data_IF_373896955635
#
_entry.id   IF_373896955635
#
_cell.length_a   1.000
_cell.length_b   1.000
_cell.length_c   1.000
_cell.angle_alpha   90.00
_cell.angle_beta   90.00
_cell.angle_gamma   90.00
#
_symmetry.space_group_name_H-M   'P 1'
#
loop_
_entity.id
_entity.type
_entity.pdbx_description
1 polymer ?
#
# COMPACT_ATOMS: atom_id res chain seq x y z
N UNK A 1 -62.16 11.05 -36.58
CA UNK A 1 -62.94 10.23 -35.79
C UNK A 1 -63.84 11.24 -35.76
N UNK A 2 -65.42 10.56 -36.56
CA UNK A 2 -66.70 11.26 -36.80
C UNK A 2 -66.69 12.45 -37.10
N UNK A 3 -67.58 13.15 -37.75
CA UNK A 3 -69.11 12.20 -37.87
C UNK A 3 -70.04 12.96 -39.25
N UNK A 4 -70.31 12.55 -40.18
CA UNK A 4 -71.50 11.87 -40.57
C UNK A 4 -72.71 12.57 -39.97
N UNK A 5 -73.52 13.41 -41.00
CA UNK A 5 -74.74 14.08 -40.98
C UNK A 5 -75.17 14.32 -42.57
N UNK A 6 -75.22 13.27 -43.62
CA UNK A 6 -76.83 12.49 -43.43
C UNK A 6 -77.57 14.03 -44.02
N UNK A 7 -78.02 13.57 -45.11
CA UNK A 7 -79.21 13.34 -46.12
C UNK A 7 -80.49 14.77 -45.91
N UNK A 8 -80.86 15.49 -46.70
CA UNK A 8 -82.26 15.86 -46.38
C UNK A 8 -82.49 16.27 -48.15
N UNK A 9 -82.37 15.24 -49.04
CA UNK A 9 -82.99 15.06 -50.48
C UNK A 9 -84.94 15.14 -50.22
N UNK A 10 -85.58 15.94 -50.61
CA UNK A 10 -86.60 15.81 -50.56
C UNK A 10 -87.01 16.17 -51.75
N UNK A 11 -87.81 14.39 -52.05
CA UNK A 11 -87.78 14.33 -53.67
C UNK A 11 -89.15 15.23 -54.32
N UNK A 12 -89.43 15.48 -55.79
CA UNK A 12 -90.50 15.72 -56.40
C UNK A 12 -91.77 14.89 -56.19
N UNK A 13 -92.80 15.38 -55.32
CA UNK A 13 -93.83 14.44 -55.67
C UNK A 13 -94.89 14.80 -54.97
N UNK A 14 -95.42 16.33 -54.90
CA UNK A 14 -96.39 17.09 -54.77
C UNK A 14 -97.32 18.11 -55.69
N UNK A 15 -96.66 18.39 -56.77
CA UNK A 15 -97.21 19.74 -57.54
C UNK A 15 -98.04 19.14 -58.93
N UNK A 16 -98.51 17.83 -58.73
CA UNK A 16 -99.49 17.50 -60.29
C UNK A 16 -100.94 17.51 -60.09
N UNK A 17 -101.43 17.96 -58.88
CA UNK A 17 -103.10 17.90 -58.52
C UNK A 17 -104.17 19.00 -58.84
N UNK A 18 -103.52 19.59 -59.98
CA UNK A 18 -104.24 20.64 -60.78
C UNK A 18 -104.34 20.65 -61.89
N UNK A 19 -104.36 19.70 -62.40
CA UNK A 19 -105.47 19.51 -64.04
C UNK A 19 -106.38 18.95 -63.79
N UNK A 20 -107.97 19.73 -64.31
CA UNK A 20 -108.95 19.18 -64.32
C UNK A 20 -109.15 18.48 -66.10
N UNK A 21 -109.35 16.87 -65.68
CA UNK A 21 -109.33 16.04 -66.87
C UNK A 21 -111.17 16.35 -66.86
N UNK A 22 -111.25 16.52 -68.35
CA UNK A 22 -112.24 16.03 -69.07
C UNK A 22 -114.05 16.25 -68.25
N UNK A 23 -114.81 16.88 -68.83
CA UNK A 23 -115.99 16.79 -69.04
C UNK A 23 -116.69 16.52 -70.55
N UNK A 24 -116.53 15.33 -70.75
CA UNK A 24 -116.85 14.35 -71.75
C UNK A 24 -118.17 13.70 -70.97
N UNK A 25 -119.15 14.82 -71.50
CA UNK A 25 -120.49 14.27 -70.92
C UNK A 25 -121.62 14.50 -72.22
N UNK A 26 -122.27 13.85 -73.14
CA UNK A 26 -123.43 13.77 -74.28
C UNK A 26 -124.22 12.89 -73.68
N UNK A 27 -125.50 13.28 -74.58
CA UNK A 27 -126.77 12.88 -74.92
C UNK A 27 -127.73 13.63 -73.81
N UNK A 28 -128.97 13.60 -74.57
CA UNK A 28 -129.51 13.29 -75.47
C UNK A 28 -130.11 14.31 -76.56
N UNK A 29 -130.34 14.14 -77.69
CA UNK A 29 -130.88 15.01 -78.74
C UNK A 29 -132.13 14.54 -79.09
N UNK A 30 -133.24 14.82 -78.80
CA UNK A 30 -134.77 15.32 -79.66
C UNK A 30 -135.40 16.40 -79.06
N UNK A 31 -136.76 16.88 -79.52
CA UNK A 31 -137.53 17.53 -80.17
C UNK A 31 -138.57 17.96 -79.98
N UNK A 32 -139.29 18.71 -81.21
CA UNK A 32 -138.52 19.91 -82.06
C UNK A 32 -139.56 21.49 -81.47
N UNK A 33 -138.81 22.17 -82.07
CA UNK A 33 -139.54 23.73 -82.33
C UNK A 33 -138.30 24.53 -83.61
N UNK A 34 -139.20 24.66 -84.83
CA UNK A 34 -138.48 25.25 -85.63
C UNK A 34 -138.22 27.38 -85.13
N UNK A 35 -137.51 28.00 -84.94
CA UNK A 35 -137.23 28.54 -85.93
C UNK A 35 -136.18 29.94 -85.56
N UNK A 36 -134.29 29.84 -86.37
CA UNK A 36 -134.19 31.70 -86.41
C UNK A 36 -132.83 31.54 -87.06
N UNK A 37 -132.75 32.13 -88.32
CA UNK A 37 -131.17 32.31 -88.82
C UNK A 37 -130.65 33.74 -87.72
N UNK A 38 -131.12 34.52 -87.34
CA UNK A 38 -131.06 35.52 -86.36
C UNK A 38 -130.18 35.62 -85.13
N UNK A 39 -130.38 34.58 -84.67
CA UNK A 39 -130.25 34.10 -83.47
C UNK A 39 -128.53 33.38 -83.32
N UNK A 40 -128.27 32.57 -84.55
CA UNK A 40 -127.15 31.84 -85.00
C UNK A 40 -125.98 32.81 -85.32
N UNK A 41 -126.54 34.27 -85.78
CA UNK A 41 -125.23 35.38 -85.72
C UNK A 41 -125.42 36.25 -84.46
N UNK A 42 -126.26 36.07 -83.50
CA UNK A 42 -126.36 36.61 -82.39
C UNK A 42 -125.06 35.88 -81.50
N UNK A 43 -125.80 34.72 -81.30
CA UNK A 43 -124.51 33.42 -80.70
C UNK A 43 -122.99 33.69 -81.25
N UNK A 44 -122.84 33.90 -82.65
CA UNK A 44 -121.68 33.67 -83.54
C UNK A 44 -120.95 34.84 -82.33
N UNK A 45 -121.67 36.25 -82.51
CA UNK A 45 -121.38 37.51 -81.74
C UNK A 45 -121.09 37.52 -80.08
N UNK A 46 -121.86 36.58 -79.79
CA UNK A 46 -121.48 36.43 -78.19
C UNK A 46 -120.55 35.28 -77.88
N UNK A 47 -120.29 34.68 -78.73
CA UNK A 47 -118.88 33.64 -78.75
C UNK A 47 -117.42 34.21 -79.00
N UNK A 48 -117.94 35.13 -79.82
CA UNK A 48 -116.52 35.81 -80.64
C UNK A 48 -116.40 37.04 -79.09
N UNK A 49 -117.53 37.46 -78.35
CA UNK A 49 -116.80 38.42 -77.40
C UNK A 49 -116.59 37.69 -75.97
N UNK A 50 -117.26 36.49 -75.97
CA UNK A 50 -116.76 35.52 -74.79
C UNK A 50 -115.13 34.93 -74.62
N UNK A 51 -115.04 34.75 -76.40
CA UNK A 51 -113.66 34.39 -76.67
C UNK A 51 -112.46 35.34 -76.36
N UNK A 52 -112.73 36.50 -76.29
CA UNK A 52 -112.61 37.57 -76.58
C UNK A 52 -111.59 38.50 -75.01
N UNK A 53 -112.87 38.10 -74.07
CA UNK A 53 -112.98 38.00 -73.15
C UNK A 53 -112.15 36.92 -72.00
N UNK A 54 -112.36 35.65 -72.26
CA UNK A 54 -111.36 34.62 -71.84
C UNK A 54 -109.82 34.58 -72.39
N UNK A 55 -109.61 35.42 -73.24
CA UNK A 55 -108.07 35.64 -73.63
C UNK A 55 -107.52 36.71 -72.85
N UNK A 56 -108.97 37.93 -72.99
CA UNK A 56 -107.84 38.94 -71.79
C UNK A 56 -108.11 38.62 -70.72
N UNK A 57 -108.86 37.93 -69.77
CA UNK A 57 -108.61 37.04 -68.59
C UNK A 57 -107.60 36.21 -68.51
N UNK A 58 -107.38 35.27 -69.61
CA UNK A 58 -105.76 34.62 -69.55
C UNK A 58 -104.51 35.25 -69.78
N UNK A 59 -104.62 36.37 -70.51
CA UNK A 59 -103.71 37.36 -70.57
C UNK A 59 -103.27 38.00 -69.44
N UNK A 60 -104.36 38.33 -68.33
CA UNK A 60 -104.24 39.33 -67.44
C UNK A 60 -103.44 37.64 -66.51
N UNK A 61 -104.02 36.50 -66.15
CA UNK A 61 -103.70 35.70 -65.07
C UNK A 61 -102.19 35.73 -65.62
N UNK A 62 -101.68 35.34 -66.67
CA UNK A 62 -100.37 35.09 -66.94
C UNK A 62 -99.75 35.97 -66.62
N UNK A 63 -100.05 37.73 -67.23
CA UNK A 63 -99.61 38.95 -66.63
C UNK A 63 -99.19 38.82 -65.01
N UNK A 64 -100.40 38.40 -64.10
CA UNK A 64 -100.39 37.88 -62.55
C UNK A 64 -99.22 37.41 -62.12
N UNK A 65 -99.51 35.84 -63.12
CA UNK A 65 -98.03 34.90 -62.48
C UNK A 65 -96.93 35.51 -62.79
N UNK A 66 -96.51 36.49 -64.39
CA UNK A 66 -95.26 36.40 -64.76
C UNK A 66 -94.66 37.57 -63.63
N UNK A 67 -95.52 38.21 -62.90
CA UNK A 67 -95.27 39.19 -61.88
C UNK A 67 -94.71 38.62 -60.48
N UNK A 68 -95.35 37.68 -60.01
CA UNK A 68 -95.93 36.79 -59.06
C UNK A 68 -94.19 36.25 -59.18
N UNK A 69 -93.90 35.44 -60.40
CA UNK A 69 -92.50 34.94 -60.69
C UNK A 69 -91.34 35.91 -60.95
N UNK A 70 -91.57 37.14 -61.10
CA UNK A 70 -90.66 37.92 -61.06
C UNK A 70 -90.42 38.37 -59.70
N UNK A 71 -91.20 38.83 -58.99
CA UNK A 71 -90.89 39.19 -57.50
C UNK A 71 -90.31 37.71 -56.66
N UNK A 72 -90.57 36.60 -56.89
CA UNK A 72 -90.19 35.37 -56.49
C UNK A 72 -88.46 35.09 -56.74
N UNK A 73 -88.44 35.25 -57.78
CA UNK A 73 -87.03 35.58 -58.29
C UNK A 73 -86.18 36.43 -57.63
N UNK A 74 -86.66 37.99 -57.52
CA UNK A 74 -85.74 39.13 -57.23
C UNK A 74 -85.90 38.49 -55.88
N UNK A 75 -86.89 38.30 -54.78
CA UNK A 75 -86.74 37.74 -53.37
C UNK A 75 -85.20 36.72 -53.31
N UNK A 76 -85.40 35.84 -54.18
CA UNK A 76 -84.40 34.46 -54.45
C UNK A 76 -82.84 35.05 -54.76
N UNK A 77 -83.26 36.15 -55.61
CA UNK A 77 -81.67 36.52 -56.12
C UNK A 77 -81.46 37.36 -54.49
N UNK A 78 -81.89 38.42 -54.16
CA UNK A 78 -81.33 39.18 -52.42
C UNK A 78 -80.93 38.32 -51.62
N UNK A 79 -81.55 37.02 -51.90
CA UNK A 79 -80.81 36.57 -50.53
C UNK A 79 -79.95 35.69 -51.11
N UNK A 80 -80.08 35.02 -52.16
CA UNK A 80 -78.79 34.74 -52.48
C UNK A 80 -77.52 35.62 -52.24
N UNK A 81 -77.96 37.10 -52.52
CA UNK A 81 -76.82 37.99 -52.57
C UNK A 81 -76.50 38.17 -51.20
N UNK A 82 -77.81 38.18 -50.43
CA UNK A 82 -77.36 38.68 -48.77
C UNK A 82 -76.92 37.10 -47.98
N UNK A 83 -77.05 36.25 -48.36
CA UNK A 83 -75.84 34.92 -48.46
C UNK A 83 -74.11 34.55 -48.76
N UNK A 84 -74.57 34.83 -49.54
CA UNK A 84 -72.61 35.71 -50.48
C UNK A 84 -71.94 36.67 -49.80
N UNK A 85 -72.55 38.22 -49.69
CA UNK A 85 -72.04 39.02 -48.65
C UNK A 85 -72.09 38.26 -46.77
N UNK A 86 -72.93 37.71 -46.64
CA UNK A 86 -72.86 37.19 -44.95
C UNK A 86 -71.79 36.37 -44.87
N UNK A 87 -71.22 35.10 -46.03
CA UNK A 87 -70.36 34.22 -45.90
C UNK A 87 -68.55 34.67 -46.58
N UNK A 88 -69.19 35.80 -47.55
CA UNK A 88 -67.73 36.86 -47.81
C UNK A 88 -66.99 37.46 -46.50
N UNK A 89 -68.00 38.13 -45.67
CA UNK A 89 -67.86 38.78 -44.74
C UNK A 89 -67.42 37.87 -43.08
N UNK A 90 -67.79 36.62 -43.26
CA UNK A 90 -67.51 35.82 -42.71
C UNK A 90 -65.97 35.01 -42.19
N UNK A 91 -65.66 34.96 -43.90
CA UNK A 91 -64.33 34.28 -44.22
C UNK A 91 -63.49 35.86 -44.18
N UNK A 92 -63.86 36.66 -44.61
CA UNK A 92 -63.19 37.97 -44.67
C UNK A 92 -62.50 38.45 -42.74
N UNK A 93 -63.82 37.84 -41.93
CA UNK A 93 -63.49 37.97 -40.11
C UNK A 93 -61.93 36.58 -39.79
N UNK A 94 -62.69 35.86 -40.76
CA UNK A 94 -61.78 34.37 -39.96
C UNK A 94 -60.14 34.82 -40.72
N UNK A 95 -60.13 35.29 -41.67
CA UNK A 95 -59.06 35.44 -42.73
C UNK A 95 -58.10 37.13 -42.07
N UNK A 96 -58.42 37.76 -41.46
CA UNK A 96 -58.53 38.88 -40.38
C UNK A 96 -57.90 37.99 -39.48
N UNK A 97 -58.61 37.22 -38.46
CA UNK A 97 -57.96 36.35 -37.69
C UNK A 97 -57.17 35.50 -37.48
N UNK A 98 -57.16 34.87 -38.59
CA UNK A 98 -55.69 33.97 -38.70
C UNK A 98 -54.88 34.88 -38.98
N UNK A 99 -54.67 35.51 -39.63
CA UNK A 99 -53.21 36.91 -40.11
C UNK A 99 -52.90 37.27 -38.92
N UNK A 100 -54.05 37.81 -38.15
CA UNK A 100 -53.63 38.27 -36.50
C UNK A 100 -52.61 37.55 -35.33
N UNK A 101 -53.44 36.18 -35.63
CA UNK A 101 -52.03 35.04 -35.03
C UNK A 101 -51.51 35.15 -35.82
N UNK A 102 -51.06 34.82 -36.76
CA UNK A 102 -49.43 34.55 -37.48
C UNK A 102 -48.94 35.59 -37.39
N UNK A 103 -49.37 37.17 -37.13
CA UNK A 103 -48.68 38.27 -37.03
C UNK A 103 -47.97 38.39 -35.17
N UNK A 104 -48.86 37.43 -34.23
CA UNK A 104 -48.66 37.61 -33.19
C UNK A 104 -47.82 35.96 -32.98
N UNK A 105 -48.10 35.11 -33.48
CA UNK A 105 -46.79 34.05 -33.71
C UNK A 105 -45.52 34.90 -33.81
N UNK A 106 -45.58 35.13 -34.95
CA UNK A 106 -44.09 35.67 -35.92
C UNK A 106 -43.44 36.43 -34.61
N UNK A 107 -43.87 37.92 -34.16
CA UNK A 107 -43.35 38.68 -33.22
C UNK A 107 -43.10 37.78 -31.87
N UNK A 108 -43.30 36.51 -31.65
CA UNK A 108 -43.49 35.63 -30.32
C UNK A 108 -42.03 34.98 -30.65
N UNK A 109 -42.12 34.70 -31.85
CA UNK A 109 -40.76 33.42 -32.75
C UNK A 109 -39.35 34.11 -32.18
N UNK A 110 -39.74 35.84 -33.23
CA UNK A 110 -38.64 36.57 -33.14
C UNK A 110 -38.39 37.14 -31.62
N UNK A 111 -38.98 37.42 -30.60
CA UNK A 111 -38.52 37.84 -29.25
C UNK A 111 -38.03 36.33 -28.71
N UNK A 112 -38.65 35.35 -28.66
CA UNK A 112 -37.81 34.41 -28.17
C UNK A 112 -36.42 33.79 -29.15
N UNK A 113 -36.07 33.85 -30.47
CA UNK A 113 -34.34 33.93 -31.15
C UNK A 113 -34.00 35.29 -30.39
N UNK A 114 -34.37 36.31 -30.33
CA UNK A 114 -33.88 37.57 -29.78
C UNK A 114 -33.26 37.09 -28.77
N UNK A 115 -34.07 36.68 -27.63
CA UNK A 115 -33.43 36.41 -26.42
C UNK A 115 -32.86 34.98 -26.34
N UNK A 116 -32.70 34.21 -27.06
CA UNK A 116 -32.12 32.57 -27.09
C UNK A 116 -30.78 33.45 -27.54
N UNK A 117 -30.34 34.40 -28.85
CA UNK A 117 -28.99 34.72 -29.41
C UNK A 117 -28.09 35.73 -28.18
N UNK A 118 -29.26 36.14 -27.53
CA UNK A 118 -28.95 36.89 -26.22
C UNK A 118 -28.13 36.39 -25.20
N UNK A 119 -29.11 35.02 -24.73
CA UNK A 119 -28.40 34.17 -23.63
C UNK A 119 -27.34 33.29 -24.53
N UNK A 120 -26.99 33.00 -25.83
CA UNK A 120 -25.86 32.50 -26.13
C UNK A 120 -24.37 33.41 -25.46
N UNK A 121 -24.83 34.35 -26.12
CA UNK A 121 -23.45 35.23 -26.07
C UNK A 121 -23.28 36.05 -24.40
N UNK A 122 -24.06 35.73 -23.53
CA UNK A 122 -24.20 35.59 -21.97
C UNK A 122 -23.56 34.56 -21.65
N UNK A 123 -23.62 32.84 -22.41
CA UNK A 123 -23.37 32.40 -21.90
C UNK A 123 -21.47 32.04 -22.61
N UNK A 124 -21.22 32.41 -23.26
CA UNK A 124 -20.25 32.79 -24.25
C UNK A 124 -19.32 33.43 -23.11
N UNK A 125 -19.73 34.40 -22.78
CA UNK A 125 -18.61 35.65 -22.15
C UNK A 125 -18.59 35.10 -20.54
N UNK A 126 -19.57 34.60 -19.65
CA UNK A 126 -19.20 33.50 -18.90
C UNK A 126 -18.40 32.30 -18.99
N UNK A 127 -18.47 31.48 -19.90
CA UNK A 127 -17.63 30.81 -19.95
C UNK A 127 -16.16 31.31 -19.99
N UNK A 128 -15.96 32.01 -21.14
CA UNK A 128 -14.75 33.10 -21.18
C UNK A 128 -14.22 33.40 -19.71
N UNK A 129 -15.05 34.21 -18.82
CA UNK A 129 -14.83 34.20 -17.33
C UNK A 129 -14.41 33.16 -16.71
N UNK A 130 -15.00 32.57 -17.05
CA UNK A 130 -14.39 30.84 -15.74
C UNK A 130 -13.42 30.29 -16.39
N UNK A 131 -13.35 30.60 -17.80
CA UNK A 131 -11.74 30.06 -18.50
C UNK A 131 -10.38 31.16 -18.04
N UNK A 132 -10.51 32.49 -17.84
CA UNK A 132 -9.84 32.94 -17.26
C UNK A 132 -9.46 32.94 -15.92
N UNK A 133 -10.48 32.57 -15.18
CA UNK A 133 -10.48 32.78 -13.60
C UNK A 133 -9.70 31.19 -13.03
N UNK A 134 -9.36 30.10 -14.23
CA UNK A 134 -9.14 28.78 -13.94
C UNK A 134 -7.63 29.00 -14.42
N UNK A 135 -7.35 30.24 -15.50
CA UNK A 135 -6.07 30.43 -16.03
C UNK A 135 -5.22 31.15 -14.51
N UNK A 136 -6.32 31.79 -14.38
CA UNK A 136 -5.43 32.70 -12.96
C UNK A 136 -5.11 31.71 -11.94
N UNK A 137 -6.31 30.82 -11.68
CA UNK A 137 -5.86 30.20 -10.66
C UNK A 137 -4.68 28.77 -10.45
N UNK A 138 -4.85 28.62 -11.62
CA UNK A 138 -3.66 27.72 -12.23
C UNK A 138 -2.18 27.95 -12.45
N UNK A 139 -2.48 29.60 -12.75
CA UNK A 139 -1.01 30.65 -12.46
C UNK A 139 -0.65 30.15 -10.76
N UNK A 140 -1.32 30.74 -10.15
CA UNK A 140 -1.15 30.95 -8.79
C UNK A 140 -1.09 29.98 -8.08
N UNK A 141 -1.69 28.52 -8.30
CA UNK A 141 -1.82 27.03 -7.65
C UNK A 141 0.06 26.92 -7.99
N UNK A 142 0.58 26.87 -9.26
CA UNK A 142 1.95 26.99 -9.62
C UNK A 142 2.95 27.98 -9.03
N UNK A 143 2.68 28.80 -8.91
CA UNK A 143 3.36 30.21 -8.02
C UNK A 143 3.88 29.85 -6.74
N UNK A 144 2.41 29.31 -6.08
CA UNK A 144 2.57 29.06 -4.13
C UNK A 144 3.23 27.51 -4.24
N UNK A 145 2.84 26.22 -5.51
CA UNK A 145 3.63 25.24 -5.54
C UNK A 145 4.94 25.47 -5.36
N UNK A 146 5.46 26.06 -6.41
CA UNK A 146 7.44 27.00 -6.15
C UNK A 146 7.40 27.52 -5.01
N UNK A 147 6.53 28.32 -4.27
CA UNK A 147 7.10 28.71 -3.27
C UNK A 147 7.47 27.88 -1.90
N UNK A 148 6.21 26.67 -1.78
CA UNK A 148 5.65 25.34 -0.97
C UNK A 148 7.56 24.83 -1.19
N UNK A 149 7.63 24.29 -2.75
CA UNK A 149 8.80 23.56 -3.14
C UNK A 149 10.30 24.29 -2.33
N UNK A 150 10.27 25.28 -3.07
CA UNK A 150 11.63 26.50 -2.49
C UNK A 150 11.81 26.38 -0.83
N UNK A 151 10.86 26.47 -0.39
CA UNK A 151 10.82 26.77 1.32
C UNK A 151 10.64 25.49 1.97
N UNK A 152 10.50 24.52 1.33
CA UNK A 152 10.80 22.87 1.77
C UNK A 152 12.62 22.30 1.66
N UNK A 153 12.81 23.03 0.37
CA UNK A 153 14.04 22.69 -0.05
C UNK A 153 15.48 23.42 0.99
N UNK A 154 15.08 25.23 0.86
CA UNK A 154 15.30 25.70 2.16
C UNK A 154 15.76 25.29 3.51
N UNK A 155 14.01 24.75 4.43
CA UNK A 155 14.27 24.23 5.38
C UNK A 155 15.30 22.87 5.43
N UNK A 156 15.33 21.96 4.56
CA UNK A 156 16.00 20.77 4.01
C UNK A 156 17.31 20.63 4.60
N UNK A 157 17.88 22.27 3.41
CA UNK A 157 19.39 22.77 3.50
C UNK A 157 19.88 23.41 5.03
N UNK A 158 19.17 23.74 5.79
CA UNK A 158 19.33 24.49 6.92
C UNK A 158 19.31 23.25 8.26
N UNK A 159 18.64 22.61 7.99
CA UNK A 159 18.02 21.13 8.87
C UNK A 159 19.17 20.21 8.72
N UNK A 160 19.52 20.10 7.36
CA UNK A 160 21.06 19.43 6.92
C UNK A 160 22.30 19.69 7.50
N UNK A 161 22.73 21.53 7.30
CA UNK A 161 23.81 22.01 7.59
C UNK A 161 23.69 22.08 9.22
N UNK A 162 22.11 22.12 10.03
CA UNK A 162 22.77 22.43 11.62
C UNK A 162 22.86 20.80 11.96
N UNK A 163 21.91 19.49 11.59
CA UNK A 163 22.64 17.65 11.39
C UNK A 163 24.08 17.91 11.48
N UNK A 164 24.71 18.91 10.64
CA UNK A 164 26.16 18.12 10.01
C UNK A 164 27.09 18.94 11.18
N UNK A 165 26.35 20.47 11.72
CA UNK A 165 27.26 21.02 12.58
C UNK A 165 27.15 20.45 14.17
N UNK A 166 26.06 19.77 14.11
CA UNK A 166 26.17 19.19 15.70
C UNK A 166 26.82 17.61 15.61
N UNK A 167 26.75 16.94 14.24
CA UNK A 167 27.86 15.65 14.19
C UNK A 167 29.37 15.81 14.09
N UNK A 168 29.68 16.90 13.61
CA UNK A 168 31.20 17.68 13.59
C UNK A 168 31.59 18.22 14.90
N UNK A 169 30.33 19.12 15.62
CA UNK A 169 30.45 19.31 17.33
C UNK A 169 31.28 17.57 18.01
N UNK A 170 30.35 17.17 17.73
CA UNK A 170 29.80 15.63 18.43
C UNK A 170 31.38 14.81 18.28
N UNK A 171 31.56 14.68 17.29
CA UNK A 171 32.87 14.20 16.92
C UNK A 171 34.22 14.62 17.28
N UNK A 172 34.18 16.08 17.26
CA UNK A 172 35.37 16.70 18.07
C UNK A 172 35.11 16.46 19.20
N UNK A 173 34.57 16.69 19.94
CA UNK A 173 34.24 15.90 21.00
C UNK A 173 35.05 14.89 21.72
N UNK A 174 34.38 14.10 21.40
CA UNK A 174 34.25 12.52 20.99
C UNK A 174 36.14 12.30 20.78
N UNK A 175 37.21 12.88 19.83
CA UNK A 175 38.06 13.05 19.61
C UNK A 175 39.04 13.65 20.56
N UNK A 176 38.55 14.50 21.12
CA UNK A 176 39.04 15.42 22.51
C UNK A 176 38.96 14.57 23.83
N UNK A 177 38.01 13.89 23.81
CA UNK A 177 38.09 13.15 24.81
C UNK A 177 38.50 11.57 24.63
N UNK A 178 38.76 10.56 23.65
CA UNK A 178 39.37 10.04 23.37
C UNK A 178 41.13 10.06 23.20
N UNK A 179 41.99 11.84 22.76
CA UNK A 179 43.11 11.92 22.77
C UNK A 179 43.62 11.69 24.49
N UNK A 180 42.35 12.52 25.26
CA UNK A 180 42.81 12.78 26.71
C UNK A 180 42.93 11.35 27.57
N UNK A 181 42.43 10.37 27.01
CA UNK A 181 42.27 8.49 27.52
C UNK A 181 43.44 8.42 27.23
N UNK A 182 44.13 8.38 25.65
CA UNK A 182 45.04 7.71 25.07
C UNK A 182 46.77 8.86 25.93
N UNK A 183 46.44 9.74 26.22
CA UNK A 183 47.52 10.75 26.76
C UNK A 183 47.67 10.10 28.30
N UNK A 184 46.85 9.72 28.72
CA UNK A 184 46.72 9.29 30.08
C UNK A 184 46.88 7.25 30.69
N UNK A 185 46.83 6.60 29.28
CA UNK A 185 47.05 4.93 28.93
C UNK A 185 48.32 5.63 28.71
N UNK A 186 49.14 6.28 27.75
CA UNK A 186 50.61 6.59 27.88
C UNK A 186 51.75 7.12 28.80
N UNK A 187 50.93 8.09 29.50
CA UNK A 187 51.57 8.20 30.72
C UNK A 187 51.20 6.62 32.10
N UNK A 188 50.27 6.35 32.11
CA UNK A 188 50.25 5.19 32.95
C UNK A 188 51.19 4.06 32.41
N UNK A 189 51.22 3.77 30.93
CA UNK A 189 52.60 3.04 30.13
C UNK A 189 53.92 3.28 30.69
N UNK A 190 54.35 4.75 30.56
CA UNK A 190 55.10 4.87 31.70
C UNK A 190 55.63 4.72 32.74
N UNK A 191 54.94 4.92 34.04
CA UNK A 191 54.87 4.55 35.25
C UNK A 191 55.07 3.24 35.30
N UNK A 192 54.16 2.31 34.38
CA UNK A 192 54.60 0.69 34.27
C UNK A 192 55.44 0.54 34.40
N UNK A 193 56.28 1.15 33.20
CA UNK A 193 57.87 0.31 32.58
C UNK A 193 58.40 1.33 33.75
N UNK A 194 58.94 2.56 34.39
CA UNK A 194 59.67 2.91 35.54
C UNK A 194 59.36 1.93 36.52
N UNK A 195 58.69 1.24 36.98
CA UNK A 195 58.18 0.69 38.36
C UNK A 195 58.89 -0.83 38.07
N UNK A 196 58.54 -1.25 36.34
CA UNK A 196 59.20 -2.76 36.10
C UNK A 196 60.88 -2.42 36.15
N UNK A 197 61.15 -1.66 36.02
CA UNK A 197 62.82 -1.31 35.44
C UNK A 197 63.54 -1.23 37.54
N UNK A 198 62.53 -0.04 38.39
CA UNK A 198 62.75 -0.31 39.76
C UNK A 198 62.54 -1.85 40.65
N UNK A 199 61.91 -2.85 39.55
CA UNK A 199 61.89 -3.84 40.33
C UNK A 199 62.97 -4.90 40.11
N UNK A 200 63.51 -4.77 38.73
CA UNK A 200 64.40 -5.22 38.09
C UNK A 200 65.79 -5.00 38.71
N UNK A 201 66.07 -3.86 39.08
CA UNK A 201 67.02 -2.61 40.43
C UNK A 201 67.25 -3.76 41.44
N UNK A 202 65.62 -3.57 42.00
CA UNK A 202 65.68 -4.31 43.44
C UNK A 202 65.93 -5.97 44.08
N UNK A 203 65.89 -6.63 42.24
CA UNK A 203 66.06 -8.19 42.17
C UNK A 203 67.36 -8.37 42.03
N UNK A 204 67.83 -7.53 41.16
CA UNK A 204 69.23 -7.47 41.02
C UNK A 204 70.16 -7.04 42.03
N UNK A 205 70.26 -6.06 43.13
CA UNK A 205 70.52 -5.82 44.24
C UNK A 205 70.09 -6.66 45.81
N UNK A 206 69.32 -7.35 45.47
CA UNK A 206 68.52 -8.37 47.06
C UNK A 206 69.51 -9.81 46.40
N UNK A 207 69.52 -10.47 44.72
CA UNK A 207 70.48 -11.28 44.21
C UNK A 207 72.12 -11.01 44.71
N UNK A 208 72.57 -9.83 44.68
CA UNK A 208 73.73 -9.52 45.21
C UNK A 208 74.22 -9.59 46.73
N UNK A 209 73.01 -8.67 47.61
CA UNK A 209 72.89 -9.25 48.86
C UNK A 209 73.24 -10.32 49.42
N UNK A 210 72.32 -11.37 48.71
CA UNK A 210 72.03 -12.78 49.08
C UNK A 210 73.49 -12.99 48.65
N UNK A 211 74.18 -13.35 47.39
CA UNK A 211 75.78 -13.54 47.60
C UNK A 211 76.71 -13.65 48.29
N UNK A 212 76.90 -12.17 48.89
CA UNK A 212 77.55 -11.22 49.14
C UNK A 212 77.84 -12.16 50.74
N UNK A 213 76.20 -11.19 51.34
CA UNK A 213 76.33 -11.75 52.75
C UNK A 213 76.37 -13.89 53.07
N UNK A 214 75.86 -14.20 52.03
CA UNK A 214 75.93 -15.82 51.90
C UNK A 214 77.43 -16.52 52.11
N UNK A 215 78.41 -15.59 50.75
CA UNK A 215 79.78 -15.30 51.30
C UNK A 215 80.77 -15.23 52.59
N UNK A 216 80.17 -14.65 52.99
CA UNK A 216 80.88 -13.47 54.26
C UNK A 216 80.50 -14.46 55.49
N UNK A 217 79.37 -15.00 55.34
CA UNK A 217 78.68 -16.26 56.48
C UNK A 217 79.60 -17.55 56.10
N UNK A 218 79.68 -18.12 54.85
CA UNK A 218 80.78 -19.16 55.05
C UNK A 218 82.13 -18.72 55.17
N UNK A 219 82.38 -17.81 54.62
CA UNK A 219 83.81 -17.62 54.56
C UNK A 219 84.28 -17.43 56.50
N UNK A 220 83.58 -17.18 57.40
CA UNK A 220 83.71 -16.99 58.72
C UNK A 220 83.29 -18.26 59.42
N UNK A 221 82.60 -19.07 58.94
CA UNK A 221 82.65 -20.28 59.29
C UNK A 221 84.07 -21.12 59.02
N UNK A 222 84.30 -21.00 57.78
CA UNK A 222 85.98 -21.94 57.89
C UNK A 222 86.51 -21.35 58.60
N UNK A 223 86.71 -19.87 58.84
CA UNK A 223 87.81 -19.46 59.60
C UNK A 223 87.56 -19.78 60.92
N UNK A 224 86.62 -20.30 61.53
CA UNK A 224 86.64 -21.15 62.94
C UNK A 224 86.52 -22.73 63.05
N UNK A 225 87.57 -22.96 62.07
CA UNK A 225 87.35 -24.40 62.05
C UNK A 225 86.04 -24.98 62.01
N UNK A 226 84.65 -24.78 61.65
CA UNK A 226 83.57 -25.24 61.94
C UNK A 226 83.11 -26.17 60.85
N UNK A 227 83.36 -27.55 61.77
CA UNK A 227 83.24 -29.04 60.50
C UNK A 227 81.63 -29.34 60.74
N UNK A 228 81.37 -29.98 59.32
CA UNK A 228 79.78 -30.13 59.72
C UNK A 228 79.91 -31.64 59.98
N UNK A 229 79.59 -32.65 60.77
CA UNK A 229 79.24 -33.45 60.81
C UNK A 229 77.91 -34.00 60.80
N UNK A 230 77.35 -35.10 59.75
CA UNK A 230 76.25 -36.12 59.08
C UNK A 230 76.34 -37.30 59.59
N UNK A 231 75.14 -37.80 60.24
CA UNK A 231 75.30 -38.96 60.45
C UNK A 231 74.56 -39.64 59.10
N UNK A 232 74.49 -40.11 58.35
CA UNK A 232 74.05 -41.55 56.87
C UNK A 232 73.73 -42.79 57.34
N UNK A 233 73.18 -43.28 57.45
CA UNK A 233 73.03 -45.12 57.52
C UNK A 233 74.07 -45.71 56.40
N UNK A 234 75.06 -46.54 56.61
CA UNK A 234 75.77 -47.33 56.02
C UNK A 234 77.21 -46.80 55.64
N UNK A 235 77.30 -45.27 55.29
CA UNK A 235 78.12 -44.24 55.23
C UNK A 235 78.65 -43.95 56.38
N UNK A 236 78.26 -43.78 58.04
CA UNK A 236 78.27 -43.41 59.28
C UNK A 236 78.38 -41.98 59.76
N UNK A 237 79.74 -41.46 60.31
CA UNK A 237 79.66 -40.17 60.55
C UNK A 237 80.60 -39.57 58.79
N UNK A 238 79.84 -38.72 58.38
CA UNK A 238 80.69 -38.04 57.02
C UNK A 238 80.77 -36.26 57.56
N UNK A 239 82.60 -35.95 57.58
CA UNK A 239 82.31 -34.77 57.84
C UNK A 239 82.47 -34.15 56.46
N UNK A 240 81.67 -33.17 56.25
CA UNK A 240 81.36 -32.32 55.00
C UNK A 240 82.34 -30.79 55.23
N UNK A 241 83.33 -31.13 54.30
CA UNK A 241 84.15 -29.86 54.09
C UNK A 241 83.38 -28.87 53.86
N UNK A 242 83.41 -27.23 54.10
CA UNK A 242 82.12 -26.25 54.06
C UNK A 242 82.27 -26.32 52.03
N UNK A 243 83.37 -25.82 51.49
CA UNK A 243 83.61 -26.32 50.28
C UNK A 243 82.67 -27.33 49.29
N UNK A 244 81.72 -27.72 49.98
CA UNK A 244 80.83 -28.98 49.97
C UNK A 244 80.01 -29.04 49.90
N UNK A 245 79.36 -28.29 51.16
CA UNK A 245 77.98 -28.33 51.75
C UNK A 245 77.40 -27.50 51.44
N UNK A 246 76.94 -27.09 49.97
CA UNK A 246 76.10 -26.28 49.05
C UNK A 246 75.71 -27.27 48.46
N UNK A 247 76.77 -28.26 48.09
CA UNK A 247 76.14 -29.45 46.81
C UNK A 247 75.40 -30.43 47.80
N UNK A 248 76.05 -30.81 49.21
CA UNK A 248 75.41 -31.83 50.51
C UNK A 248 73.74 -31.11 50.55
N UNK A 249 73.59 -29.77 50.54
CA UNK A 249 72.15 -29.22 50.88
C UNK A 249 71.13 -29.10 49.41
N UNK A 250 71.68 -29.22 48.34
CA UNK A 250 70.95 -29.55 47.58
C UNK A 250 70.32 -30.95 47.13
N UNK A 251 71.50 -31.94 47.37
CA UNK A 251 71.02 -33.47 47.38
C UNK A 251 71.89 -34.14 48.27
N UNK A 252 71.49 -34.19 50.13
CA UNK A 252 71.99 -34.92 50.76
C UNK A 252 72.39 -36.66 50.61
N UNK A 253 71.45 -37.20 49.58
CA UNK A 253 70.88 -38.46 49.63
C UNK A 253 72.00 -38.88 48.87
N UNK A 254 72.07 -38.60 47.50
CA UNK A 254 73.43 -37.88 46.22
C UNK A 254 74.31 -38.68 46.85
N UNK A 255 75.12 -37.31 47.63
CA UNK A 255 76.30 -36.95 48.70
C UNK A 255 76.34 -38.50 49.55
N UNK A 256 75.63 -38.94 50.13
CA UNK A 256 75.35 -40.00 51.03
C UNK A 256 75.77 -41.37 50.58
N UNK A 257 75.36 -41.53 48.84
CA UNK A 257 75.39 -42.48 48.38
C UNK A 257 76.86 -42.46 47.34
N UNK A 258 77.40 -41.53 46.99
CA UNK A 258 78.77 -41.07 46.70
C UNK A 258 79.93 -41.89 47.37
N UNK A 259 79.41 -41.06 48.91
CA UNK A 259 80.35 -41.81 49.98
C UNK A 259 79.94 -43.33 50.21
N UNK A 260 79.04 -43.66 50.14
CA UNK A 260 79.13 -45.52 49.55
C UNK A 260 79.42 -45.75 48.83
N UNK A 261 79.88 -45.16 48.01
CA UNK A 261 80.49 -45.76 46.24
C UNK A 261 79.04 -47.05 46.06
N UNK A 262 78.04 -46.17 46.26
CA UNK A 262 77.04 -46.73 45.19
C UNK A 262 76.34 -45.64 44.39
N UNK A 263 75.22 -45.79 43.39
CA UNK A 263 74.04 -44.72 42.76
C UNK A 263 72.85 -44.58 43.87
N UNK A 264 72.72 -43.38 43.56
CA UNK A 264 71.71 -42.78 44.25
C UNK A 264 70.46 -43.40 44.46
N UNK A 265 69.94 -44.10 43.70
CA UNK A 265 68.52 -44.91 43.24
C UNK A 265 69.15 -46.35 44.45
N UNK A 266 69.83 -47.10 43.86
CA UNK A 266 70.47 -47.76 44.71
C UNK A 266 70.55 -47.86 46.67
N UNK A 267 70.71 -46.08 46.71
CA UNK A 267 70.79 -46.03 47.82
C UNK A 267 69.49 -45.97 48.83
N UNK A 268 69.26 -45.30 47.87
CA UNK A 268 67.55 -45.06 47.88
C UNK A 268 66.39 -46.39 48.45
N UNK A 269 66.64 -47.37 47.72
CA UNK A 269 66.16 -48.32 47.64
C UNK A 269 66.89 -49.09 48.47
N UNK A 270 67.71 -49.83 48.73
CA UNK A 270 68.84 -49.78 50.16
C UNK A 270 67.98 -49.58 51.85
N UNK A 271 67.80 -47.73 51.35
CA UNK A 271 68.01 -47.20 52.57
C UNK A 271 66.18 -47.64 53.04
N UNK A 272 65.30 -48.00 51.90
CA UNK A 272 63.97 -48.72 52.29
C UNK A 272 64.32 -49.71 53.44
N UNK A 273 65.09 -51.00 52.51
CA UNK A 273 65.40 -52.03 52.91
C UNK A 273 66.01 -51.91 54.32
N UNK A 274 66.69 -51.17 54.66
CA UNK A 274 67.43 -51.28 55.68
C UNK A 274 66.39 -50.87 57.23
N UNK A 275 65.49 -49.83 56.89
CA UNK A 275 64.47 -49.01 57.88
C UNK A 275 63.43 -50.83 58.13
N UNK A 276 63.36 -51.16 56.91
CA UNK A 276 62.33 -51.94 56.64
C UNK A 276 62.69 -53.76 56.10
N UNK A 277 63.25 -54.57 56.06
CA UNK A 277 63.94 -55.72 55.30
C UNK A 277 62.57 -56.64 55.18
N UNK A 278 61.69 -56.45 54.48
CA UNK A 278 60.55 -57.01 53.97
C UNK A 278 60.38 -57.03 52.34
N UNK A 279 60.10 -58.40 51.80
CA UNK A 279 59.85 -58.29 50.26
C UNK A 279 59.00 -57.20 49.73
N UNK A 280 59.44 -56.40 48.93
CA UNK A 280 58.78 -55.08 47.91
C UNK A 280 58.15 -55.13 47.31
N UNK A 281 58.13 -57.07 45.95
CA UNK A 281 57.25 -57.46 45.43
C UNK A 281 55.76 -57.03 45.32
N UNK A 282 55.53 -56.40 44.58
CA UNK A 282 54.08 -56.21 44.54
C UNK A 282 52.84 -56.81 43.94
N UNK A 283 52.02 -57.62 44.14
CA UNK A 283 50.62 -58.64 43.54
C UNK A 283 49.53 -57.93 42.71
N UNK A 284 49.65 -57.81 42.07
CA UNK A 284 48.69 -57.26 41.09
C UNK A 284 47.41 -57.80 41.84
N UNK A 285 47.41 -59.30 41.69
CA UNK A 285 46.20 -60.26 41.98
C UNK A 285 45.66 -60.10 43.35
N UNK A 286 46.74 -59.58 43.85
CA UNK A 286 45.96 -59.41 45.55
C UNK A 286 46.10 -58.05 46.33
N UNK A 287 46.06 -56.89 45.40
CA UNK A 287 46.55 -55.59 45.84
C UNK A 287 47.74 -55.24 46.48
N UNK A 288 48.42 -55.96 47.54
CA UNK A 288 49.22 -56.48 48.34
C UNK A 288 50.69 -56.59 47.61
N UNK A 289 51.27 -55.94 49.17
CA UNK A 289 53.06 -56.46 48.79
C UNK A 289 53.16 -57.21 49.81
N UNK A 290 54.17 -58.44 49.44
CA UNK A 290 54.50 -59.93 49.93
C UNK A 290 54.99 -59.96 50.85
N UNK A 291 55.53 -58.48 51.75
CA UNK A 291 55.59 -57.75 53.10
C UNK A 291 56.58 -59.06 53.74
N UNK A 292 57.35 -59.97 53.23
CA UNK A 292 57.78 -61.88 53.56
C UNK A 292 59.01 -60.85 54.46
N UNK A 293 59.58 -60.95 55.62
CA UNK A 293 60.84 -60.55 56.43
C UNK A 293 61.88 -61.24 55.57
N UNK A 294 62.61 -60.49 55.33
CA UNK A 294 64.14 -60.59 54.94
C UNK A 294 65.14 -60.57 55.90
N UNK A 295 66.69 -61.38 55.36
CA UNK A 295 67.88 -60.41 55.76
C UNK A 295 68.05 -59.08 55.62
N UNK A 296 68.41 -58.67 56.99
CA UNK A 296 68.76 -57.06 56.44
C UNK A 296 70.29 -56.84 55.81
N UNK A 297 70.43 -56.37 54.67
CA UNK A 297 71.56 -55.98 54.69
C UNK A 297 72.37 -54.57 54.88
N UNK A 298 73.56 -55.21 55.43
CA UNK A 298 73.62 -53.75 56.59
C UNK A 298 74.91 -52.92 55.88
N UNK A 299 75.06 -53.13 54.66
CA UNK A 299 76.30 -52.12 53.84
C UNK A 299 75.25 -52.34 52.65
N UNK A 300 75.28 -50.57 51.99
CA UNK A 300 74.62 -50.22 50.85
C UNK A 300 75.34 -51.04 49.53
N UNK A 301 76.65 -51.17 49.20
CA UNK A 301 77.63 -51.71 48.83
C UNK A 301 77.94 -53.02 48.19
N UNK A 302 76.88 -53.69 49.47
CA UNK A 302 76.05 -55.20 49.52
C UNK A 302 75.48 -55.28 49.09
N UNK A 303 73.94 -54.32 48.04
CA UNK A 303 72.86 -54.25 48.08
C UNK A 303 72.64 -54.71 46.92
N UNK A 304 71.58 -55.39 46.22
CA UNK A 304 71.77 -55.61 44.84
C UNK A 304 69.87 -55.63 45.20
N UNK A 305 69.15 -54.72 44.20
CA UNK A 305 68.08 -54.34 43.56
C UNK A 305 67.17 -55.73 43.10
N UNK A 306 66.37 -55.95 43.12
CA UNK A 306 65.14 -56.90 43.32
C UNK A 306 65.52 -58.69 43.78
N UNK A 307 66.90 -58.35 44.05
CA UNK A 307 67.43 -59.64 44.91
C UNK A 307 68.00 -59.54 46.59
N UNK A 308 67.86 -58.54 47.06
CA UNK A 308 67.99 -58.06 48.41
C UNK A 308 66.97 -57.67 49.14
N UNK A 309 65.76 -56.69 48.10
CA UNK A 309 64.50 -56.34 48.93
C UNK A 309 63.61 -57.29 48.47
N UNK A 310 64.00 -58.27 47.45
CA UNK A 310 63.07 -59.36 47.24
C UNK A 310 62.93 -61.23 47.98
N UNK A 311 62.38 -61.88 48.24
CA UNK A 311 62.49 -62.70 48.49
C UNK A 311 62.44 -64.03 47.57
N UNK A 312 63.03 -65.05 47.48
CA UNK A 312 63.46 -66.16 47.16
C UNK A 312 62.00 -66.61 45.99
N UNK A 313 60.99 -66.28 46.46
CA UNK A 313 60.01 -66.53 45.72
C UNK A 313 59.80 -65.52 44.32
N UNK A 314 60.01 -64.42 44.33
CA UNK A 314 60.01 -63.19 43.96
C UNK A 314 61.56 -62.54 43.86
N UNK A 315 62.34 -63.29 43.57
CA UNK A 315 63.71 -62.66 42.91
C UNK A 315 63.59 -62.66 41.34
N UNK A 316 63.67 -61.88 40.99
CA UNK A 316 64.09 -60.95 39.33
C UNK A 316 65.59 -61.73 39.62
N UNK A 317 65.52 -62.51 38.49
CA UNK A 317 67.05 -63.03 38.12
C UNK A 317 66.65 -62.20 37.03
N UNK A 318 67.72 -61.86 36.66
CA UNK A 318 67.59 -60.56 35.64
C UNK A 318 66.90 -60.92 34.24
N UNK A 319 66.15 -59.82 33.77
CA UNK A 319 66.12 -59.60 32.22
C UNK A 319 66.56 -58.64 31.76
N UNK A 320 68.26 -59.09 32.22
CA UNK A 320 69.25 -58.12 31.05
C UNK A 320 68.92 -58.60 29.47
N UNK A 321 68.23 -57.40 29.38
CA UNK A 321 68.48 -57.63 27.48
C UNK A 321 67.26 -57.61 26.79
N UNK A 322 66.01 -57.14 27.05
CA UNK A 322 65.18 -57.34 25.84
C UNK A 322 64.68 -55.96 25.51
N UNK A 323 64.63 -55.16 23.53
CA UNK A 323 64.17 -54.27 23.18
C UNK A 323 64.87 -52.85 24.05
N UNK A 324 65.44 -52.85 23.44
CA UNK A 324 65.69 -51.06 22.93
C UNK A 324 65.14 -51.13 21.71
N UNK A 325 64.13 -50.14 21.61
CA UNK A 325 63.31 -50.02 20.44
C UNK A 325 62.79 -48.26 20.21
#
# INVERSE_FOLDING_TARGET
ERTEDEDNVVSDEEYQKYMPANLKSGLPLYVNEEISEGDQILANSLVQFIKKKIEEDQQEEIAQMQNKHRLLLSVQKTRFEDDIHKMSKDHASVLRDLQGKLDSLNKALENEKARNSELRVQLEDEMLRVEKAWKIYEARMAESEMEDSEQIDNMRKQFEEETDRRVKHAVDEMKHAMKEKEDKVQESKKVIAGLKEHIKELQNDAAKLISQGGQEFLDRLDQNDVSFVVYHPGAGHINIALKHIGTYLENPLGYAAEHCKVEEDIYREWLVHHEKPVCDAYSDVKKETCGKKLKLVVSPAQFVPGRSNRCPMHWSFGEEGAAKG
#
